data_IF_412971659390
#
_entry.id   IF_412971659390
#
_cell.length_a   1.000
_cell.length_b   1.000
_cell.length_c   1.000
_cell.angle_alpha   90.00
_cell.angle_beta   90.00
_cell.angle_gamma   90.00
#
_symmetry.space_group_name_H-M   'P 1'
#
loop_
_entity.id
_entity.type
_entity.pdbx_description
1 polymer ?
#
# COMPACT_ATOMS: atom_id res chain seq x y z
N UNK A 1 8.17 0.42 13.34
CA UNK A 1 8.43 0.18 11.94
C UNK A 1 9.51 0.26 11.89
N UNK A 2 10.69 -0.98 12.70
CA UNK A 2 11.76 -1.49 12.18
C UNK A 2 12.46 -2.97 12.15
N UNK A 3 11.25 -3.32 10.92
CA UNK A 3 11.86 -4.66 10.28
C UNK A 3 12.46 -4.62 9.24
N UNK A 4 13.76 -3.70 9.43
CA UNK A 4 14.57 -4.15 8.15
C UNK A 4 13.92 -4.46 6.55
N UNK A 5 14.04 -4.14 5.82
CA UNK A 5 13.58 -4.51 4.55
C UNK A 5 14.55 -5.87 3.95
N UNK A 6 15.07 -6.42 5.07
CA UNK A 6 15.72 -7.81 4.84
C UNK A 6 15.07 -8.93 5.57
N UNK A 7 13.98 -9.49 5.19
CA UNK A 7 13.49 -10.44 6.09
C UNK A 7 12.26 -10.06 5.95
N UNK A 8 11.60 -8.83 5.87
CA UNK A 8 10.42 -8.21 6.00
C UNK A 8 9.07 -8.81 5.21
N UNK A 9 9.47 -9.83 4.11
CA UNK A 9 8.22 -10.27 3.52
C UNK A 9 7.42 -11.12 4.10
N UNK A 10 8.48 -12.40 5.04
CA UNK A 10 7.91 -13.01 5.45
C UNK A 10 6.77 -12.38 7.05
N UNK A 11 7.59 -11.17 7.71
CA UNK A 11 7.04 -10.77 8.96
C UNK A 11 5.99 -10.11 8.16
N UNK A 12 5.90 -9.24 7.02
CA UNK A 12 4.78 -8.84 6.46
C UNK A 12 3.72 -9.53 6.26
N UNK A 13 3.87 -10.44 4.98
CA UNK A 13 2.56 -11.74 5.16
C UNK A 13 2.13 -12.59 6.54
N UNK A 14 2.81 -12.90 7.54
CA UNK A 14 2.26 -13.33 8.88
C UNK A 14 1.49 -11.73 9.70
N UNK A 15 1.92 -10.42 9.08
CA UNK A 15 1.13 -9.49 9.87
C UNK A 15 -0.13 -9.63 9.20
N UNK A 16 -0.37 -9.94 8.15
CA UNK A 16 -1.82 -9.73 7.07
C UNK A 16 -2.27 -11.11 7.43
N UNK A 17 -1.49 -12.45 7.23
CA UNK A 17 -2.49 -13.83 6.97
C UNK A 17 -2.89 -13.92 8.65
N UNK A 18 -4.48 -14.68 8.20
CA UNK A 18 -4.99 -15.18 9.38
C UNK A 18 -4.69 -16.02 10.37
N UNK A 19 -3.29 -16.99 9.77
CA UNK A 19 -2.63 -17.77 10.33
C UNK A 19 -1.71 -17.26 10.80
N UNK A 20 -1.07 -15.99 10.71
CA UNK A 20 -0.43 -15.34 11.48
C UNK A 20 -0.17 -14.48 12.51
N UNK A 21 -0.04 -13.30 12.79
CA UNK A 21 -0.68 -12.06 13.71
C UNK A 21 -1.51 -11.31 13.54
N UNK A 22 -2.47 -11.28 12.37
CA UNK A 22 -3.13 -10.62 11.29
C UNK A 22 -3.51 -9.43 11.98
N UNK A 23 -2.47 -8.69 12.43
CA UNK A 23 -2.09 -6.71 12.88
C UNK A 23 -2.97 -5.93 12.14
N UNK A 24 -2.47 -6.15 10.90
CA UNK A 24 -2.97 -5.24 10.11
C UNK A 24 -4.02 -5.76 9.01
N UNK A 25 -4.82 -4.75 8.21
CA UNK A 25 -6.14 -4.83 7.65
C UNK A 25 -6.30 -3.89 6.39
N UNK A 26 -6.53 -4.53 5.64
CA UNK A 26 -6.94 -3.70 4.43
C UNK A 26 -7.51 -2.66 4.38
N UNK A 27 -7.79 -1.45 4.30
CA UNK A 27 -8.26 -0.27 4.21
C UNK A 27 -9.58 -0.38 3.19
N UNK A 28 -10.47 0.14 3.48
CA UNK A 28 -11.51 0.30 2.59
C UNK A 28 -11.51 1.40 1.37
N UNK A 29 -10.55 2.39 1.46
CA UNK A 29 -10.16 3.47 0.97
C UNK A 29 -9.45 2.42 -0.54
N UNK A 30 -8.50 1.55 0.15
CA UNK A 30 -7.81 0.82 -0.71
C UNK A 30 -9.02 0.13 -1.91
N UNK A 31 -9.80 -0.77 -0.67
CA UNK A 31 -10.39 -1.83 -1.90
C UNK A 31 -11.65 -0.77 -2.59
N UNK A 32 -11.99 0.28 -2.29
CA UNK A 32 -12.63 1.11 -3.26
C UNK A 32 -11.95 1.30 -4.47
N UNK A 33 -10.85 1.36 -4.43
CA UNK A 33 -10.38 1.71 -6.02
C UNK A 33 -10.27 0.52 -7.09
N UNK A 34 -10.43 -0.27 -6.52
CA UNK A 34 -10.88 -1.12 -7.55
C UNK A 34 -12.24 -1.98 -8.15
N UNK A 35 -12.61 -1.89 -8.82
CA UNK A 35 -13.95 -1.88 -9.68
C UNK A 35 -14.32 -3.38 -9.42
N UNK A 36 -15.72 -3.23 -9.52
CA UNK A 36 -16.41 -5.55 -9.82
C UNK A 36 -15.60 -6.26 -10.81
N UNK A 37 -15.38 -6.96 -10.33
CA UNK A 37 -14.21 -7.82 -11.48
C UNK A 37 -13.02 -7.81 -11.84
N UNK A 38 -12.77 -6.77 -10.73
CA UNK A 38 -11.06 -6.86 -10.63
C UNK A 38 -10.20 -7.95 -9.86
N UNK A 39 -9.87 -8.98 -10.13
CA UNK A 39 -9.12 -9.91 -9.60
C UNK A 39 -8.42 -9.84 -8.65
N UNK A 40 -7.81 -8.52 -8.47
CA UNK A 40 -7.11 -7.79 -7.50
C UNK A 40 -7.85 -8.06 -5.57
N UNK A 41 -9.25 -7.91 -5.85
CA UNK A 41 -10.53 -8.09 -4.74
C UNK A 41 -10.13 -9.20 -4.29
N UNK A 42 -9.62 -10.73 -5.22
CA UNK A 42 -9.76 -11.27 -4.81
C UNK A 42 -8.52 -12.38 -3.50
N UNK A 43 -7.49 -11.13 -3.58
CA UNK A 43 -6.46 -11.27 -2.19
C UNK A 43 -7.24 -10.98 -1.23
N UNK A 44 -8.16 -10.79 -0.72
CA UNK A 44 -9.11 -10.27 0.16
C UNK A 44 -9.90 -11.40 0.82
N UNK A 45 -9.35 -11.88 2.17
CA UNK A 45 -9.70 -13.16 2.68
C UNK A 45 -10.66 -12.90 3.44
N UNK A 46 -12.18 -13.28 3.25
CA UNK A 46 -13.03 -12.28 4.79
C UNK A 46 -13.44 -13.51 5.71
N UNK A 47 -12.69 -13.22 7.00
CA UNK A 47 -12.91 -14.10 8.44
C UNK A 47 -13.97 -14.09 9.08
N UNK A 48 -15.39 -14.77 8.57
CA UNK A 48 -16.54 -14.40 9.70
C UNK A 48 -15.98 -14.72 11.27
N UNK A 49 -14.67 -16.16 11.28
CA UNK A 49 -14.92 -16.01 12.67
C UNK A 49 -13.78 -15.12 13.33
N UNK A 50 -13.12 -14.47 12.94
CA UNK A 50 -12.75 -13.06 13.85
C UNK A 50 -13.88 -12.50 14.52
N UNK A 51 -13.77 -12.73 16.18
CA UNK A 51 -14.19 -12.13 17.12
C UNK A 51 -13.39 -11.08 17.64
N UNK A 52 -14.40 -9.61 17.88
CA UNK A 52 -13.73 -8.56 18.21
C UNK A 52 -14.08 -7.02 17.67
N UNK A 53 -13.46 -6.23 18.03
CA UNK A 53 -13.21 -4.81 17.21
C UNK A 53 -13.36 -4.88 16.10
N UNK A 54 -12.71 -5.46 15.28
CA UNK A 54 -12.64 -5.94 13.52
C UNK A 54 -14.06 -6.30 13.04
N UNK A 55 -14.95 -7.02 13.68
CA UNK A 55 -16.22 -7.18 13.31
C UNK A 55 -17.16 -6.13 12.57
N UNK A 56 -16.80 -4.88 13.27
CA UNK A 56 -17.38 -3.98 13.18
C UNK A 56 -17.11 -2.99 11.80
N UNK A 57 -15.67 -3.46 11.69
CA UNK A 57 -15.06 -2.57 10.09
C UNK A 57 -16.24 -2.93 8.94
N UNK A 58 -16.72 -1.94 8.06
CA UNK A 58 -17.17 -1.76 6.86
C UNK A 58 -16.72 -2.93 5.74
N UNK A 59 -15.67 -3.62 5.80
CA UNK A 59 -15.03 -4.54 5.36
C UNK A 59 -14.85 -5.82 5.88
N UNK A 60 -15.45 -5.76 7.33
CA UNK A 60 -15.42 -6.88 8.38
C UNK A 60 -14.05 -7.47 7.84
N UNK A 61 -13.91 -8.58 9.12
CA UNK A 61 -12.84 -9.01 9.59
C UNK A 61 -11.61 -9.30 8.28
N UNK A 62 -11.57 -8.63 7.10
CA UNK A 62 -10.66 -8.81 5.85
C UNK A 62 -9.09 -9.03 6.46
N UNK A 63 -8.84 -10.06 5.61
CA UNK A 63 -7.03 -10.65 5.58
C UNK A 63 -6.64 -9.99 4.00
N UNK A 64 -5.46 -10.19 3.83
CA UNK A 64 -4.37 -9.67 2.58
C UNK A 64 -3.88 -11.04 2.27
N UNK A 65 -4.03 -11.98 1.46
CA UNK A 65 -3.70 -12.92 0.82
C UNK A 65 -2.78 -12.68 -0.56
N UNK A 66 -2.03 -12.20 -0.43
CA UNK A 66 -0.79 -11.67 -1.62
C UNK A 66 -0.53 -12.25 -2.20
N UNK A 67 0.67 -13.19 -0.83
CA UNK A 67 1.76 -13.83 -0.83
C UNK A 67 1.14 -15.43 -0.49
N UNK A 68 0.56 -16.56 -1.60
CA UNK A 68 -0.55 -17.18 -1.07
C UNK A 68 0.76 -18.60 -0.85
N UNK A 69 1.94 -18.70 -0.58
CA UNK A 69 2.93 -19.57 -0.23
C UNK A 69 2.37 -20.62 1.04
N UNK A 70 1.65 -21.58 0.27
CA UNK A 70 0.69 -22.68 1.63
C UNK A 70 1.48 -23.72 1.54
N UNK A 71 2.15 -24.34 2.91
CA UNK A 71 2.73 -25.57 3.05
C UNK A 71 3.88 -25.53 4.14
N UNK A 72 4.57 -26.67 4.11
CA UNK A 72 5.54 -26.60 5.70
C UNK A 72 6.89 -26.28 5.34
N UNK A 73 6.83 -25.49 3.62
CA UNK A 73 8.15 -24.69 3.91
C UNK A 73 7.61 -23.11 3.65
N UNK A 74 6.56 -22.62 4.67
CA UNK A 74 6.05 -21.33 4.57
C UNK A 74 7.27 -20.47 4.49
N UNK A 75 7.37 -19.33 3.66
CA UNK A 75 8.18 -18.52 3.28
C UNK A 75 9.31 -18.83 2.83
N UNK A 76 9.30 -19.46 1.51
CA UNK A 76 10.22 -19.95 0.57
C UNK A 76 9.33 -18.82 -0.72
N UNK A 77 8.54 -17.97 -0.73
CA UNK A 77 8.49 -17.04 -1.76
C UNK A 77 9.24 -15.85 -1.82
N UNK A 78 9.83 -16.05 -3.03
CA UNK A 78 10.80 -15.03 -3.56
C UNK A 78 10.51 -13.43 -3.30
N UNK A 79 11.12 -12.29 -2.42
CA UNK A 79 11.30 -11.43 -2.51
C UNK A 79 11.21 -10.88 -3.64
N UNK A 80 10.04 -9.63 -4.58
CA UNK A 80 9.99 -9.10 -5.60
C UNK A 80 10.48 -7.53 -5.30
N UNK A 81 12.17 -7.45 -5.35
CA UNK A 81 12.84 -6.01 -5.21
C UNK A 81 12.17 -5.17 -6.55
N UNK A 82 11.79 -5.50 -7.42
CA UNK A 82 10.99 -4.66 -8.83
C UNK A 82 10.40 -5.66 -9.04
N UNK A 83 9.18 -5.15 -9.88
CA UNK A 83 8.21 -6.00 -10.79
C UNK A 83 7.49 -5.03 -12.01
N UNK A 84 7.45 -5.66 -13.01
CA UNK A 84 7.36 -4.87 -14.31
C UNK A 84 6.15 -3.82 -14.37
N UNK A 85 4.98 -4.46 -13.65
CA UNK A 85 4.75 -3.06 -12.48
C UNK A 85 4.34 -2.19 -12.54
N UNK A 86 5.14 -2.09 -11.64
CA UNK A 86 6.05 -0.90 -11.05
C UNK A 86 6.78 -0.29 -11.98
N UNK A 87 7.02 -0.81 -13.18
CA UNK A 87 8.11 0.18 -13.95
C UNK A 87 7.14 0.55 -14.88
N UNK A 88 5.87 0.07 -14.90
CA UNK A 88 4.85 0.76 -16.29
C UNK A 88 4.23 1.63 -15.15
N UNK A 89 3.65 1.63 -13.92
CA UNK A 89 3.42 2.62 -13.65
C UNK A 89 4.32 4.01 -13.38
N UNK A 90 5.50 3.77 -12.85
CA UNK A 90 6.39 4.73 -12.77
C UNK A 90 6.89 5.81 -14.75
N UNK A 91 6.93 4.82 -15.30
CA UNK A 91 7.11 5.19 -16.58
C UNK A 91 5.49 5.85 -16.72
N UNK A 92 4.41 6.06 -16.35
CA UNK A 92 3.08 6.04 -16.62
C UNK A 92 3.04 7.66 -16.04
N UNK A 93 3.29 7.53 -14.56
CA UNK A 93 3.72 8.80 -13.75
C UNK A 93 4.39 9.95 -14.15
N UNK A 94 5.67 9.79 -14.78
CA UNK A 94 6.36 10.44 -15.57
C UNK A 94 6.07 11.27 -16.89
N UNK A 95 5.34 10.18 -17.68
CA UNK A 95 4.47 10.87 -18.84
C UNK A 95 3.52 11.57 -18.69
N UNK A 96 2.69 11.39 -17.79
CA UNK A 96 1.82 12.43 -17.19
C UNK A 96 2.36 13.41 -16.95
N UNK A 97 3.27 13.24 -15.87
CA UNK A 97 4.11 14.85 -15.61
C UNK A 97 4.48 15.71 -16.58
N UNK A 98 4.75 14.81 -17.82
CA UNK A 98 5.58 15.52 -19.03
C UNK A 98 4.34 15.95 -19.73
N UNK A 99 3.09 15.54 -19.71
CA UNK A 99 2.11 16.24 -20.51
C UNK A 99 2.13 15.16 -21.83
N UNK A 100 2.16 13.94 -21.61
CA UNK A 100 2.50 12.78 -22.86
C UNK A 100 1.15 11.51 -21.92
N UNK A 101 -0.12 12.23 -22.20
CA UNK A 101 -1.34 11.66 -21.72
C UNK A 101 -1.74 10.39 -22.45
N UNK A 102 -1.59 10.14 -23.34
CA UNK A 102 -1.71 9.14 -24.42
C UNK A 102 -1.08 7.96 -23.76
N UNK A 103 0.05 8.35 -23.80
CA UNK A 103 1.48 7.63 -23.18
C UNK A 103 1.14 6.92 -21.94
N UNK A 104 0.68 7.96 -20.76
CA UNK A 104 0.38 7.44 -19.66
C UNK A 104 -0.62 6.19 -19.47
N UNK A 105 -1.98 6.80 -20.35
CA UNK A 105 -3.04 5.91 -20.40
C UNK A 105 -2.97 4.59 -20.66
N UNK A 106 -1.72 4.55 -21.75
CA UNK A 106 -1.69 3.31 -22.56
C UNK A 106 -0.75 2.33 -21.27
N UNK A 107 -0.07 2.77 -20.60
CA UNK A 107 0.85 2.42 -19.28
C UNK A 107 -0.11 1.81 -18.04
N UNK A 108 -1.16 2.45 -18.12
CA UNK A 108 -2.23 2.52 -16.85
C UNK A 108 -2.94 1.92 -17.37
N UNK A 109 -3.56 1.74 -18.47
CA UNK A 109 -4.65 0.31 -19.14
C UNK A 109 -3.72 -0.80 -19.06
N UNK A 110 -2.55 -1.01 -19.54
CA UNK A 110 -1.74 -2.28 -19.42
C UNK A 110 -1.75 -2.95 -17.99
N UNK A 111 -2.19 -2.42 -16.93
CA UNK A 111 -2.30 -2.80 -15.26
C UNK A 111 -3.66 -2.66 -15.37
N UNK A 112 -4.82 -2.33 -15.45
CA UNK A 112 -5.89 -2.24 -15.02
C UNK A 112 -6.72 -3.47 -15.60
N UNK A 113 -6.39 -3.39 -17.14
CA UNK A 113 -7.05 -4.86 -18.11
C UNK A 113 -6.79 -5.66 -17.81
N UNK A 114 -5.04 -5.87 -17.90
CA UNK A 114 -4.96 -7.13 -16.80
C UNK A 114 -5.78 -7.83 -15.56
N UNK A 115 -5.84 -7.14 -14.81
CA UNK A 115 -6.73 -6.52 -13.27
C UNK A 115 -8.10 -7.12 -13.76
N UNK A 116 -8.73 -6.60 -14.31
CA UNK A 116 -9.79 -6.51 -14.98
C UNK A 116 -10.04 -6.30 -16.48
N UNK A 117 -10.06 -7.29 -17.28
CA UNK A 117 -10.58 -7.61 -18.57
C UNK A 117 -11.60 -6.67 -19.44
N UNK A 118 -12.54 -6.39 -18.13
CA UNK A 118 -14.16 -5.49 -18.87
C UNK A 118 -13.97 -3.91 -18.26
N UNK A 119 -13.02 -3.67 -17.81
CA UNK A 119 -12.68 -2.06 -17.57
C UNK A 119 -12.70 -1.48 -18.49
N UNK A 120 -13.13 -0.51 -18.77
CA UNK A 120 -12.93 0.65 -19.54
C UNK A 120 -11.62 1.47 -19.52
N UNK A 121 -11.10 1.57 -20.78
CA UNK A 121 -9.89 2.20 -21.06
C UNK A 121 -10.19 3.54 -20.54
N UNK A 122 -8.39 4.24 -19.58
CA UNK A 122 -8.35 5.28 -19.16
C UNK A 122 -8.51 6.49 -20.26
N UNK A 123 -9.62 7.76 -19.68
CA UNK A 123 -9.83 8.80 -20.88
C UNK A 123 -9.49 9.99 -20.30
N UNK A 124 -8.66 9.54 -18.91
CA UNK A 124 -8.55 11.24 -17.98
C UNK A 124 -7.75 11.91 -18.75
N UNK A 125 -7.28 12.89 -18.55
CA UNK A 125 -6.06 13.74 -18.94
C UNK A 125 -5.69 14.56 -18.08
N UNK A 126 -4.93 15.22 -18.14
CA UNK A 126 -3.54 16.16 -17.15
C UNK A 126 -3.55 16.14 -15.49
N UNK A 127 -4.85 16.89 -15.18
CA UNK A 127 -4.75 16.29 -13.35
C UNK A 127 -5.34 15.26 -13.25
N UNK A 128 -6.73 15.20 -13.88
CA UNK A 128 -7.29 13.55 -13.25
C UNK A 128 -6.66 12.57 -14.11
N UNK A 129 -5.71 12.66 -14.80
CA UNK A 129 -5.23 11.41 -15.02
C UNK A 129 -3.95 10.86 -14.26
N UNK A 130 -3.19 12.34 -13.67
CA UNK A 130 -2.32 12.17 -12.63
C UNK A 130 -2.72 11.36 -11.20
N UNK A 131 -4.05 11.68 -10.96
CA UNK A 131 -5.07 10.69 -10.25
C UNK A 131 -5.33 9.64 -10.43
N UNK A 132 -5.54 9.07 -11.49
CA UNK A 132 -6.19 7.65 -12.21
C UNK A 132 -4.57 7.00 -12.00
N UNK A 133 -3.32 7.65 -12.58
CA UNK A 133 -2.45 6.85 -12.12
C UNK A 133 -1.68 6.63 -10.46
N UNK A 134 -1.37 7.65 -10.05
CA UNK A 134 -1.38 7.15 -8.91
C UNK A 134 -2.19 6.16 -7.89
N UNK A 135 -3.76 6.44 -8.05
CA UNK A 135 -4.95 5.38 -7.49
C UNK A 135 -4.46 4.01 -8.27
N UNK A 136 -4.20 3.65 -9.68
CA UNK A 136 -3.66 2.46 -10.15
C UNK A 136 -2.45 2.02 -9.40
N UNK A 137 -1.41 2.90 -9.26
CA UNK A 137 -0.25 2.61 -8.82
C UNK A 137 -0.67 2.05 -6.95
N UNK A 138 -1.50 2.65 -6.20
CA UNK A 138 -1.71 2.65 -4.88
C UNK A 138 -2.66 0.97 -4.69
N UNK A 139 -3.75 0.81 -6.19
CA UNK A 139 -4.35 -0.59 -5.86
C UNK A 139 -2.96 -1.68 -6.15
N UNK A 140 -2.44 -1.24 -7.21
CA UNK A 140 -1.39 -2.79 -7.95
C UNK A 140 -0.28 -2.85 -6.78
N UNK A 141 0.42 -1.59 -5.84
CA UNK A 141 1.20 -1.98 -5.32
C UNK A 141 1.22 -2.01 -3.48
N UNK A 142 -0.28 -2.01 -3.51
CA UNK A 142 -0.32 -2.58 -1.94
C UNK A 142 0.50 -3.77 -1.04
N UNK A 143 0.64 -3.01 0.36
CA UNK A 143 1.15 -3.75 1.03
C UNK A 143 2.83 -5.01 0.66
N UNK A 144 3.49 -3.42 -0.28
CA UNK A 144 4.44 -3.51 -0.56
C UNK A 144 5.51 -2.80 -0.49
N UNK A 145 4.74 -1.91 0.68
CA UNK A 145 5.92 -0.95 1.40
C UNK A 145 6.37 0.50 1.02
N UNK A 146 5.42 0.39 -0.63
CA UNK A 146 5.15 1.72 -1.56
C UNK A 146 4.61 3.11 -0.90
N UNK A 147 4.04 2.81 0.25
CA UNK A 147 2.91 4.14 0.11
C UNK A 147 3.49 5.14 1.06
N UNK A 148 4.01 4.88 2.12
CA UNK A 148 5.00 6.26 2.64
C UNK A 148 6.09 7.11 1.74
N UNK A 149 6.49 6.46 1.05
CA UNK A 149 7.44 6.73 -0.11
C UNK A 149 6.40 7.78 -1.30
N UNK A 150 5.36 7.21 -1.43
CA UNK A 150 4.36 8.12 -2.54
C UNK A 150 4.18 9.12 -1.32
N UNK A 151 3.61 9.16 -0.53
CA UNK A 151 3.04 10.27 -0.08
C UNK A 151 4.08 10.94 0.30
N UNK A 152 5.08 10.88 1.09
CA UNK A 152 6.50 11.79 0.94
C UNK A 152 6.94 12.61 -0.41
N UNK A 153 7.02 11.82 -1.27
CA UNK A 153 7.39 12.29 -2.78
C UNK A 153 6.38 13.26 -3.02
N UNK A 154 5.17 12.94 -3.11
CA UNK A 154 4.15 13.62 -4.01
C UNK A 154 3.66 14.93 -2.78
N UNK A 155 4.04 15.01 -1.69
CA UNK A 155 3.89 15.96 -0.68
C UNK A 155 2.26 16.04 -0.42
N UNK A 156 1.99 14.69 -0.17
CA UNK A 156 0.53 14.37 0.07
C UNK A 156 -0.03 14.40 1.92
N UNK A 157 -1.10 14.84 2.05
CA UNK A 157 -1.89 14.39 3.15
C UNK A 157 -1.84 12.88 2.62
N UNK A 158 -1.49 12.11 4.19
CA UNK A 158 -2.35 10.93 4.65
C UNK A 158 -3.87 11.22 5.19
N UNK A 159 -4.52 10.00 4.65
CA UNK A 159 -6.32 10.28 4.61
C UNK A 159 -6.85 8.78 5.08
N UNK A 160 -7.06 8.57 6.29
CA UNK A 160 -7.78 7.51 6.60
C UNK A 160 -9.00 7.64 6.90
N UNK A 161 -9.57 7.43 6.10
CA UNK A 161 -11.36 7.81 6.79
C UNK A 161 -12.21 7.00 7.26
N UNK A 162 -12.19 5.54 7.03
CA UNK A 162 -13.56 5.01 7.87
C UNK A 162 -12.47 3.67 8.92
N UNK A 163 -11.83 3.86 8.66
CA UNK A 163 -10.72 2.39 9.34
C UNK A 163 -9.85 2.54 10.90
N UNK A 164 -9.43 4.01 10.73
CA UNK A 164 -8.51 4.10 11.70
C UNK A 164 -9.51 4.27 13.21
N UNK A 165 -9.09 3.22 13.90
CA UNK A 165 -10.05 3.61 15.22
C UNK A 165 -9.06 3.34 16.72
N UNK A 166 -7.05 2.98 15.99
CA UNK A 166 -6.59 3.13 17.75
C UNK A 166 -5.55 3.96 17.60
N UNK A 167 -5.67 4.91 16.69
CA UNK A 167 -4.94 6.09 16.98
C UNK A 167 -5.41 7.28 15.94
N UNK A 168 -6.61 7.94 16.62
CA UNK A 168 -7.10 8.52 15.93
C UNK A 168 -6.20 9.89 15.59
N UNK A 169 -5.58 10.24 16.42
CA UNK A 169 -4.11 11.60 15.40
C UNK A 169 -3.29 11.23 14.53
N UNK A 170 -3.25 9.92 14.38
CA UNK A 170 -2.53 9.49 13.14
C UNK A 170 -3.54 8.57 12.05
N UNK A 171 -4.47 9.15 12.47
CA UNK A 171 -5.53 8.62 10.62
C UNK A 171 -5.27 9.79 9.89
N UNK A 172 -5.68 11.01 9.82
CA UNK A 172 -5.30 12.32 9.10
C UNK A 172 -4.16 13.35 9.19
N UNK A 173 -2.62 12.83 8.75
CA UNK A 173 -1.37 13.43 9.07
C UNK A 173 -1.50 14.25 7.69
N UNK A 174 -2.01 16.21 8.19
CA UNK A 174 -1.47 16.73 6.96
C UNK A 174 0.17 17.07 6.55
N UNK A 175 0.69 17.40 5.70
CA UNK A 175 1.49 17.15 5.13
C UNK A 175 2.48 18.75 4.95
N UNK A 176 2.93 19.25 5.42
CA UNK A 176 4.16 18.22 6.02
C UNK A 176 4.19 17.87 7.12
N UNK A 177 4.66 16.79 7.76
CA UNK A 177 4.32 16.38 9.16
C UNK A 177 5.48 15.81 9.86
N UNK A 178 6.23 15.38 11.14
CA UNK A 178 7.42 15.27 11.27
C UNK A 178 7.38 13.40 11.30
N UNK A 179 5.97 13.06 11.70
CA UNK A 179 5.50 11.62 11.48
C UNK A 179 5.66 10.82 10.12
N UNK A 180 6.16 11.78 8.71
CA UNK A 180 6.56 11.56 7.75
C UNK A 180 7.89 10.83 7.35
N UNK A 181 8.59 11.38 8.47
CA UNK A 181 10.01 10.85 8.54
C UNK A 181 10.21 9.57 10.04
N UNK A 182 11.07 8.47 9.46
CA UNK A 182 11.03 7.59 10.64
C UNK A 182 11.85 7.98 11.34
N UNK A 183 11.35 7.68 13.07
CA UNK A 183 12.80 7.75 14.00
C UNK A 183 13.91 7.06 13.79
N UNK A 184 15.08 7.72 14.23
CA UNK A 184 16.47 7.27 14.32
C UNK A 184 15.67 6.35 15.52
N UNK A 185 16.95 4.74 15.05
CA UNK A 185 16.54 3.75 16.50
C UNK A 185 16.87 4.42 17.51
N UNK A 186 16.61 3.57 18.75
CA UNK A 186 17.53 3.94 19.81
C UNK A 186 18.57 3.55 19.99
N UNK A 187 19.38 2.71 19.62
CA UNK A 187 20.33 1.91 19.53
C UNK A 187 21.08 2.95 18.91
N UNK A 188 21.08 3.59 17.71
CA UNK A 188 21.86 4.69 17.14
C UNK A 188 22.25 6.06 18.32
N UNK A 189 20.96 6.49 18.68
CA UNK A 189 21.17 7.20 20.33
C UNK A 189 21.82 6.74 20.78
N UNK A 190 21.65 5.93 21.58
CA UNK A 190 22.54 5.47 22.72
C UNK A 190 23.85 5.14 22.87
N UNK A 191 24.10 5.25 21.22
CA UNK A 191 25.74 4.77 21.08
C UNK A 191 26.38 5.79 20.31
N UNK A 192 25.50 7.05 20.10
CA UNK A 192 25.87 8.33 19.63
C UNK A 192 25.54 9.74 19.88
N UNK A 193 26.69 10.05 21.09
CA UNK A 193 25.85 11.25 22.02
C UNK A 193 25.62 12.56 21.14
N UNK A 194 26.57 12.61 19.86
CA UNK A 194 26.39 13.42 18.83
C UNK A 194 24.92 13.41 17.88
N UNK A 195 24.57 12.39 17.94
CA UNK A 195 23.04 12.21 17.26
C UNK A 195 21.99 12.70 18.11
N UNK A 196 20.67 14.03 17.21
CA UNK A 196 19.63 13.97 17.69
C UNK A 196 19.12 13.27 17.25
N UNK A 197 17.13 12.74 18.34
CA UNK A 197 16.17 12.32 17.54
C UNK A 197 15.65 12.83 16.52
N UNK A 198 14.99 12.89 15.43
CA UNK A 198 13.93 13.92 14.73
C UNK A 198 13.12 14.12 15.55
N UNK A 199 12.33 15.44 14.72
CA UNK A 199 11.16 15.97 15.48
C UNK A 199 10.14 15.48 15.87
N UNK A 200 9.37 14.80 16.62
CA UNK A 200 8.21 14.27 16.71
C UNK A 200 8.44 12.92 17.34
N UNK A 201 9.60 12.36 18.14
CA UNK A 201 9.87 11.19 19.08
C UNK A 201 10.83 11.67 20.05
#
# INVERSE_FOLDING_TARGET
>A
IQDSLVGSEMCIRDRYKITGYGDYLPSNDWYALMEDGDVRREMITFDNNLIGPYATLPLGPARVDKWPSEGPLNGTDNISVIRLSEVYLNRAEARANLGNDAGAQADVDIIRQRANPGVAAVSATGAALKTEVYNERRAELAFEGHRIFDINRRKQNLVRALDCTSVPEACNLSYPNNLFILPIPDGEINSNADITQNPGY
#
